data_IF_642653204587
#
_entry.id   IF_642653204587
#
_cell.length_a   1.000
_cell.length_b   1.000
_cell.length_c   1.000
_cell.angle_alpha   90.00
_cell.angle_beta   90.00
_cell.angle_gamma   90.00
#
_symmetry.space_group_name_H-M   'P 1'
#
loop_
_entity.id
_entity.type
_entity.pdbx_description
1 polymer ?
#
# COMPACT_ATOMS: atom_id res chain seq x y z
N UNK A 1 -17.59 21.99 -2.18
CA UNK A 1 -16.27 22.04 -2.10
C UNK A 1 -16.00 23.37 -2.78
N UNK A 2 -16.64 23.31 -3.93
CA UNK A 2 -16.03 24.94 -4.29
C UNK A 2 -16.62 26.21 -3.88
N UNK A 3 -17.71 26.39 -2.97
CA UNK A 3 -18.27 27.17 -1.99
C UNK A 3 -17.35 27.73 -0.93
N UNK A 4 -17.13 25.98 -0.53
CA UNK A 4 -16.10 26.41 1.12
C UNK A 4 -14.91 27.06 0.45
N UNK A 5 -14.17 26.73 -0.66
CA UNK A 5 -12.56 27.60 -0.81
C UNK A 5 -12.62 28.53 -1.66
N UNK A 6 -14.08 29.35 -2.15
CA UNK A 6 -14.31 30.71 -3.17
C UNK A 6 -15.08 31.51 -2.18
N UNK A 7 -15.67 31.20 -0.99
CA UNK A 7 -16.76 32.28 -0.65
C UNK A 7 -17.23 31.53 0.61
N UNK A 8 -16.65 31.28 1.43
CA UNK A 8 -17.17 30.44 3.37
C UNK A 8 -18.00 32.13 3.58
N UNK A 9 -18.83 31.69 4.65
CA UNK A 9 -20.37 32.72 4.97
C UNK A 9 -19.95 32.09 6.48
N UNK A 10 -18.61 32.06 6.95
CA UNK A 10 -18.97 31.84 8.72
C UNK A 10 -19.32 32.93 9.44
N UNK A 11 -18.69 34.21 9.18
CA UNK A 11 -18.69 35.70 9.85
C UNK A 11 -19.78 36.78 9.20
N UNK A 12 -19.84 36.50 7.57
CA UNK A 12 -20.60 37.40 6.91
C UNK A 12 -19.41 38.74 6.78
N UNK A 13 -18.27 38.74 7.29
CA UNK A 13 -17.50 39.79 7.26
C UNK A 13 -16.09 39.52 6.22
N UNK A 14 -15.18 40.37 6.38
CA UNK A 14 -13.33 40.24 5.71
C UNK A 14 -12.82 38.80 6.53
N UNK A 15 -13.02 38.39 7.79
CA UNK A 15 -12.57 37.10 8.07
C UNK A 15 -13.10 36.32 7.32
N UNK A 16 -14.12 36.50 6.29
CA UNK A 16 -14.29 35.05 5.73
C UNK A 16 -13.34 34.91 4.38
N UNK A 17 -12.80 36.52 4.08
CA UNK A 17 -11.83 36.01 3.37
C UNK A 17 -10.18 35.75 3.16
N UNK A 18 -10.23 35.46 5.19
CA UNK A 18 -8.96 34.73 5.42
C UNK A 18 -9.27 33.25 5.10
N UNK A 19 -10.42 32.68 5.79
CA UNK A 19 -10.65 31.50 6.03
C UNK A 19 -11.47 30.60 4.16
N UNK A 20 -11.32 31.86 3.31
CA UNK A 20 -10.99 31.62 2.20
C UNK A 20 -9.78 30.75 1.86
N UNK A 21 -8.71 31.72 1.93
CA UNK A 21 -7.29 31.83 1.84
C UNK A 21 -7.12 30.42 2.51
N UNK A 22 -7.28 30.00 3.62
CA UNK A 22 -6.66 28.88 4.55
C UNK A 22 -7.32 27.73 3.94
N UNK A 23 -8.91 27.70 3.67
CA UNK A 23 -9.63 26.27 2.57
C UNK A 23 -8.69 26.64 1.41
N UNK A 24 -8.44 27.14 0.66
CA UNK A 24 -7.62 27.14 -0.70
C UNK A 24 -6.33 26.63 -0.37
N UNK A 25 -5.33 26.91 0.29
CA UNK A 25 -4.11 26.73 0.79
C UNK A 25 -4.34 24.99 1.25
N UNK A 26 -5.11 24.34 2.36
CA UNK A 26 -5.62 23.24 2.48
C UNK A 26 -6.18 22.17 1.44
N UNK A 27 -7.11 22.71 0.89
CA UNK A 27 -7.54 22.05 -1.01
C UNK A 27 -6.04 22.08 -1.48
N UNK A 28 -5.21 22.67 -2.00
CA UNK A 28 -3.67 22.88 -2.40
C UNK A 28 -2.89 21.45 -1.91
N UNK A 29 -2.84 21.22 -1.16
CA UNK A 29 -1.70 20.25 -0.18
C UNK A 29 -2.64 19.02 -0.16
N UNK A 30 -4.03 19.08 0.14
CA UNK A 30 -4.53 17.74 -0.07
C UNK A 30 -4.79 17.57 1.49
N UNK A 31 -5.26 18.17 2.34
CA UNK A 31 -4.93 17.92 3.76
C UNK A 31 -5.85 18.80 4.97
N UNK A 32 -6.59 18.59 6.04
CA UNK A 32 -7.62 19.25 6.84
C UNK A 32 -8.83 19.21 6.28
N UNK A 33 -9.65 20.84 7.00
CA UNK A 33 -10.82 20.35 6.96
C UNK A 33 -11.57 22.23 6.64
N UNK A 34 -12.30 22.42 5.73
CA UNK A 34 -12.98 23.42 5.41
C UNK A 34 -13.95 23.82 5.89
N UNK A 35 -13.98 25.19 7.33
CA UNK A 35 -15.04 25.51 6.88
C UNK A 35 -15.78 26.41 6.09
N UNK A 36 -16.83 26.91 6.48
CA UNK A 36 -17.27 27.58 5.27
C UNK A 36 -19.09 28.14 5.38
N UNK A 37 -19.77 27.93 6.78
CA UNK A 37 -20.87 27.80 6.87
C UNK A 37 -20.50 27.43 8.08
N UNK A 38 -21.61 28.47 9.42
CA UNK A 38 -21.87 28.17 10.88
C UNK A 38 -23.10 26.60 10.56
N UNK A 39 -23.61 26.78 9.85
CA UNK A 39 -24.96 25.39 9.57
C UNK A 39 -24.56 24.49 8.51
N UNK A 40 -23.61 24.23 8.12
CA UNK A 40 -23.00 23.08 7.50
C UNK A 40 -21.62 22.11 8.10
N UNK A 41 -21.62 21.12 8.11
CA UNK A 41 -20.35 20.14 8.48
C UNK A 41 -18.97 20.69 7.63
N UNK A 42 -18.01 20.68 8.04
CA UNK A 42 -16.72 21.11 8.01
C UNK A 42 -16.69 19.99 6.65
N UNK A 43 -15.96 20.43 5.38
CA UNK A 43 -15.29 19.58 4.23
C UNK A 43 -14.42 19.26 4.60
N UNK A 44 -14.28 17.40 4.75
CA UNK A 44 -12.60 17.08 4.72
C UNK A 44 -12.04 17.12 3.45
N UNK A 45 -10.61 17.53 3.25
CA UNK A 45 -9.81 17.35 2.36
C UNK A 45 -8.77 16.30 2.52
N UNK A 46 -8.88 15.64 1.08
CA UNK A 46 -7.72 14.42 0.69
C UNK A 46 -7.07 14.65 -0.43
N UNK A 47 -6.30 13.86 -0.43
CA UNK A 47 -5.26 13.87 -1.34
C UNK A 47 -5.88 13.77 -3.13
N UNK A 48 -6.72 13.10 -2.36
CA UNK A 48 -7.78 13.05 -4.27
C UNK A 48 -8.69 14.36 -4.88
N UNK A 49 -8.72 15.48 -3.51
CA UNK A 49 -9.61 16.61 -3.68
C UNK A 49 -9.08 17.17 -5.52
N UNK A 50 -9.94 17.73 -5.73
CA UNK A 50 -9.29 18.15 -7.23
C UNK A 50 -8.37 19.55 -7.20
N UNK A 51 -8.48 19.68 -5.85
CA UNK A 51 -7.66 21.18 -5.76
C UNK A 51 -5.83 20.95 -5.82
N UNK A 52 -6.22 19.49 -5.28
CA UNK A 52 -4.35 19.01 -4.89
C UNK A 52 -3.42 19.50 -5.65
N UNK A 53 -2.42 20.26 -5.53
CA UNK A 53 -1.76 20.39 -6.68
C UNK A 53 -0.28 19.80 -5.75
N UNK A 54 0.47 19.52 -4.68
CA UNK A 54 1.16 19.09 -3.93
C UNK A 54 1.74 17.38 -4.34
N UNK A 55 1.77 17.36 -5.73
CA UNK A 55 2.48 15.76 -5.75
C UNK A 55 3.28 15.37 -6.43
N UNK A 56 4.02 14.47 -5.92
CA UNK A 56 5.42 14.44 -6.04
C UNK A 56 5.29 12.75 -6.83
N UNK A 57 5.79 12.80 -8.18
CA UNK A 57 6.23 11.02 -8.54
C UNK A 57 7.43 10.35 -8.30
N UNK A 58 7.51 9.42 -7.61
CA UNK A 58 8.47 8.62 -7.30
C UNK A 58 8.72 6.94 -7.99
N UNK A 59 9.47 6.83 -8.40
CA UNK A 59 10.06 5.63 -9.15
C UNK A 59 10.47 4.65 -8.08
N UNK A 60 9.73 3.22 -8.47
CA UNK A 60 10.06 2.48 -7.88
C UNK A 60 10.43 0.89 -8.95
N UNK A 61 11.06 -0.02 -9.07
CA UNK A 61 11.59 -0.83 -9.50
C UNK A 61 10.20 -1.51 -9.83
N UNK A 62 9.74 -2.25 -10.70
CA UNK A 62 9.19 -3.55 -10.76
C UNK A 62 9.35 -4.49 -10.02
N UNK A 63 8.38 -5.28 -9.43
CA UNK A 63 8.35 -6.35 -9.09
C UNK A 63 9.13 -7.93 -10.37
N UNK A 64 10.45 -8.46 -10.06
CA UNK A 64 10.93 -9.23 -10.89
C UNK A 64 9.95 -11.14 -10.89
N UNK A 65 10.08 -10.62 -9.85
CA UNK A 65 8.90 -12.13 -9.17
C UNK A 65 7.66 -12.83 -9.94
N UNK A 66 7.83 -13.77 -10.32
CA UNK A 66 6.23 -14.60 -10.82
C UNK A 66 5.73 -14.95 -9.97
N UNK A 67 4.37 -14.73 -10.42
CA UNK A 67 3.08 -15.59 -9.17
C UNK A 67 3.28 -16.95 -9.17
N UNK A 68 4.47 -17.78 -9.84
CA UNK A 68 4.60 -19.21 -9.56
C UNK A 68 5.78 -19.04 -8.79
N UNK A 69 6.74 -17.89 -8.15
CA UNK A 69 7.31 -18.13 -7.32
C UNK A 69 6.69 -18.32 -5.49
N UNK A 70 5.50 -18.00 -5.49
CA UNK A 70 5.21 -17.92 -4.61
C UNK A 70 5.01 -16.93 -3.03
N UNK A 71 5.89 -15.58 -4.30
CA UNK A 71 6.24 -14.60 -2.69
C UNK A 71 5.39 -13.81 -2.00
N UNK A 72 4.86 -13.65 -0.93
CA UNK A 72 4.18 -12.97 -0.44
C UNK A 72 4.94 -11.80 0.72
N UNK A 73 5.05 -10.83 0.68
CA UNK A 73 5.47 -9.79 1.76
C UNK A 73 4.89 -9.32 2.99
N UNK A 74 5.38 -9.19 3.84
CA UNK A 74 4.98 -9.04 5.24
C UNK A 74 6.03 -8.06 6.31
N UNK A 75 5.27 -6.68 6.07
CA UNK A 75 6.07 -5.87 6.97
C UNK A 75 6.09 -6.16 8.79
N UNK A 76 6.73 -6.17 9.32
CA UNK A 76 6.59 -6.63 10.42
C UNK A 76 7.11 -5.39 11.28
N UNK A 77 6.53 -5.19 12.50
CA UNK A 77 6.68 -4.01 13.67
C UNK A 77 7.93 -4.62 14.43
N UNK A 78 8.92 -5.31 13.59
CA UNK A 78 10.13 -5.47 14.40
C UNK A 78 11.51 -5.51 13.73
N UNK A 79 12.62 -5.13 13.96
CA UNK A 79 14.08 -4.80 13.23
C UNK A 79 14.47 -6.23 12.99
N UNK A 80 15.48 -5.94 11.68
CA UNK A 80 15.45 -6.77 10.95
C UNK A 80 16.18 -8.09 12.08
N UNK A 81 17.17 -7.94 12.98
CA UNK A 81 17.87 -8.91 13.46
C UNK A 81 17.04 -9.21 14.66
N UNK A 82 15.63 -8.93 15.28
CA UNK A 82 14.94 -9.48 16.14
C UNK A 82 14.32 -10.86 15.11
N UNK A 83 13.88 -10.00 14.18
CA UNK A 83 12.76 -11.38 13.07
C UNK A 83 14.02 -12.29 12.42
N UNK A 84 15.46 -12.18 12.42
CA UNK A 84 16.45 -13.27 11.89
C UNK A 84 16.57 -13.95 13.19
N UNK A 85 16.21 -13.74 14.85
CA UNK A 85 17.12 -14.20 15.41
C UNK A 85 15.82 -15.05 16.02
N UNK A 86 14.59 -14.33 15.79
CA UNK A 86 12.93 -15.31 15.90
C UNK A 86 12.77 -15.78 15.05
N UNK A 87 13.31 -16.09 13.48
CA UNK A 87 12.70 -16.70 12.02
C UNK A 87 12.11 -17.69 12.66
N UNK A 88 12.57 -18.87 13.45
CA UNK A 88 11.74 -20.23 13.32
C UNK A 88 10.58 -20.48 14.26
N UNK A 89 10.99 -19.17 14.98
CA UNK A 89 9.03 -18.91 16.09
C UNK A 89 8.15 -18.02 15.16
N UNK A 90 8.62 -16.96 13.85
CA UNK A 90 7.52 -16.54 13.07
C UNK A 90 7.03 -18.05 12.10
N UNK A 91 7.97 -18.66 11.52
CA UNK A 91 7.71 -19.77 10.57
C UNK A 91 6.27 -20.53 11.43
N UNK A 92 7.03 -20.89 12.69
CA UNK A 92 5.77 -22.06 13.33
C UNK A 92 4.86 -21.00 13.68
N UNK A 93 4.34 -19.88 13.43
CA UNK A 93 3.34 -18.88 14.01
C UNK A 93 2.72 -18.94 12.86
N UNK A 94 3.01 -18.63 11.39
CA UNK A 94 2.30 -18.76 10.30
C UNK A 94 1.95 -19.95 9.65
N UNK A 95 3.19 -20.96 10.26
CA UNK A 95 2.20 -22.64 10.14
C UNK A 95 1.31 -22.70 10.63
N UNK A 96 1.30 -22.25 12.03
CA UNK A 96 -0.13 -22.49 12.54
C UNK A 96 -1.49 -21.76 12.33
N UNK A 97 -1.34 -20.49 11.95
CA UNK A 97 -2.05 -19.42 10.80
C UNK A 97 -2.60 -20.24 9.86
N UNK A 98 -1.97 -21.08 9.06
CA UNK A 98 -2.23 -21.94 8.00
C UNK A 98 -2.80 -23.28 8.38
N UNK A 99 -3.33 -23.51 9.29
CA UNK A 99 -3.98 -24.48 10.42
C UNK A 99 -3.18 -25.79 10.60
N UNK A 100 -1.31 -25.70 10.69
CA UNK A 100 -0.87 -26.61 10.88
C UNK A 100 -0.76 -27.58 10.16
N UNK A 101 -1.09 -27.67 8.98
CA UNK A 101 -1.34 -28.95 7.72
C UNK A 101 -0.12 -29.62 7.61
N UNK A 102 0.29 -30.36 8.13
CA UNK A 102 1.40 -31.33 7.53
C UNK A 102 2.29 -31.52 6.07
N UNK A 103 1.23 -31.37 5.05
CA UNK A 103 1.73 -31.02 3.63
C UNK A 103 2.08 -29.85 3.47
N UNK A 104 1.95 -28.95 4.25
CA UNK A 104 2.75 -27.40 3.75
C UNK A 104 3.51 -27.14 5.01
N UNK A 105 4.69 -26.16 4.29
CA UNK A 105 6.09 -25.83 4.52
C UNK A 105 6.24 -24.35 4.38
N UNK A 106 6.12 -23.76 5.63
CA UNK A 106 6.35 -22.05 4.91
C UNK A 106 8.11 -21.71 5.24
N UNK A 107 8.23 -21.04 4.11
CA UNK A 107 9.70 -20.73 3.77
C UNK A 107 9.85 -19.10 3.70
N UNK A 108 10.90 -18.82 4.34
CA UNK A 108 11.43 -17.63 4.92
C UNK A 108 12.58 -16.77 3.36
N UNK A 109 12.20 -16.63 2.31
CA UNK A 109 13.36 -15.95 0.73
C UNK A 109 14.23 -14.94 1.79
N UNK A 110 13.78 -14.33 2.29
CA UNK A 110 14.53 -12.58 2.53
C UNK A 110 13.83 -11.97 4.03
N UNK A 111 14.89 -11.37 4.62
CA UNK A 111 14.86 -10.52 5.97
C UNK A 111 15.46 -9.39 5.71
N UNK A 112 14.46 -7.86 5.12
CA UNK A 112 15.23 -6.74 5.51
C UNK A 112 14.70 -5.90 6.06
N UNK A 113 15.47 -4.56 6.49
CA UNK A 113 15.62 -3.71 7.41
C UNK A 113 14.40 -2.84 6.52
N UNK A 114 13.45 -2.04 7.19
CA UNK A 114 12.54 -1.21 6.64
C UNK A 114 12.48 0.20 7.50
N UNK A 115 12.64 1.57 6.94
CA UNK A 115 12.26 2.70 7.97
C UNK A 115 11.88 2.28 9.28
N UNK A 116 11.76 3.08 10.14
CA UNK A 116 10.96 3.03 12.17
C UNK A 116 11.43 1.83 12.48
N UNK A 117 12.41 1.10 12.71
CA UNK A 117 12.45 -0.09 13.09
C UNK A 117 11.90 -0.84 12.71
N UNK A 118 11.49 -1.46 11.71
CA UNK A 118 10.24 -2.30 10.85
C UNK A 118 11.44 -3.12 9.79
N UNK A 119 11.30 -4.24 9.38
CA UNK A 119 10.58 -5.55 8.73
C UNK A 119 10.65 -5.39 7.49
N UNK A 120 10.83 -6.02 6.60
CA UNK A 120 10.02 -6.99 4.90
C UNK A 120 10.28 -7.83 5.40
N UNK A 121 9.48 -9.29 5.63
CA UNK A 121 9.81 -10.57 4.95
C UNK A 121 9.05 -11.00 4.49
N UNK A 122 10.19 -11.74 2.94
CA UNK A 122 9.66 -12.23 2.58
C UNK A 122 9.61 -13.60 2.56
N UNK A 123 8.02 -14.40 2.38
CA UNK A 123 8.03 -15.78 2.29
C UNK A 123 7.05 -16.65 0.99
N UNK A 124 7.42 -17.54 1.13
CA UNK A 124 6.45 -18.50 0.20
C UNK A 124 6.05 -19.78 1.25
N UNK A 125 5.04 -20.87 0.30
CA UNK A 125 4.72 -21.68 1.21
C UNK A 125 4.82 -23.27 -0.05
N UNK A 126 4.90 -24.15 0.40
CA UNK A 126 5.33 -25.24 -0.39
C UNK A 126 3.94 -26.31 0.18
N UNK A 127 3.53 -26.85 -0.68
CA UNK A 127 2.13 -27.73 -0.71
C UNK A 127 3.03 -29.14 -1.36
N UNK A 128 2.78 -29.89 -0.34
CA UNK A 128 3.14 -31.46 -0.69
C UNK A 128 2.08 -31.99 -1.13
N UNK A 129 1.67 -32.92 -2.34
CA UNK A 129 0.79 -33.88 -2.67
C UNK A 129 0.51 -35.27 -2.39
N UNK A 130 -0.44 -35.39 -2.56
CA UNK A 130 -0.53 -36.89 -2.13
C UNK A 130 0.02 -37.93 -3.07
N UNK A 131 0.07 -37.61 -4.17
CA UNK A 131 1.10 -38.18 -5.64
C UNK A 131 2.74 -37.93 -4.70
N UNK A 132 2.91 -37.46 -3.96
CA UNK A 132 4.18 -37.22 -3.54
C UNK A 132 5.08 -35.97 -3.94
N UNK A 133 4.64 -34.99 -5.19
CA UNK A 133 5.31 -33.68 -5.57
C UNK A 133 4.79 -32.69 -4.93
N UNK A 134 5.92 -31.96 -4.96
CA UNK A 134 5.91 -30.62 -3.90
C UNK A 134 5.68 -29.28 -5.20
N UNK A 135 4.76 -28.36 -4.97
CA UNK A 135 4.74 -27.61 -5.43
C UNK A 135 4.49 -25.97 -4.12
N UNK A 136 4.89 -24.57 -5.22
CA UNK A 136 5.03 -24.01 -4.26
C UNK A 136 3.24 -23.42 -4.72
N UNK A 137 3.23 -22.71 -3.56
CA UNK A 137 1.09 -21.88 -3.41
C UNK A 137 1.85 -20.93 -4.47
N UNK A 138 0.63 -20.60 -5.32
CA UNK A 138 0.87 -19.59 -5.88
C UNK A 138 1.04 -17.89 -4.90
N UNK A 139 1.29 -16.66 -5.59
CA UNK A 139 1.53 -15.54 -4.55
C UNK A 139 0.33 -14.65 -4.55
N UNK A 140 -0.47 -15.08 -5.63
CA UNK A 140 -1.64 -14.30 -5.30
C UNK A 140 -3.04 -15.21 -4.72
N UNK A 141 -2.45 -16.48 -5.08
CA UNK A 141 -3.39 -17.65 -3.80
C UNK A 141 -3.04 -17.38 -2.54
N UNK A 142 -2.15 -17.40 -2.18
CA UNK A 142 -1.36 -17.03 -0.91
C UNK A 142 -2.16 -15.72 0.12
N UNK A 143 -1.86 -14.95 -0.96
CA UNK A 143 -2.53 -13.58 -0.32
C UNK A 143 -3.83 -13.66 -0.19
N UNK A 144 -4.70 -13.83 -1.11
CA UNK A 144 -6.25 -14.32 -0.99
C UNK A 144 -6.70 -15.03 0.16
N UNK A 145 -6.13 -15.98 0.58
CA UNK A 145 -5.86 -17.00 1.75
C UNK A 145 -5.41 -15.75 3.06
N UNK A 146 -4.66 -15.24 3.67
CA UNK A 146 -4.24 -14.81 4.21
C UNK A 146 -4.99 -13.11 4.52
N UNK A 147 -5.73 -13.12 3.40
CA UNK A 147 -6.15 -11.92 3.59
C UNK A 147 -7.68 -11.91 4.11
N UNK A 148 -7.81 -13.40 4.49
CA UNK A 148 -9.30 -13.85 4.73
C UNK A 148 -9.29 -13.28 6.40
N UNK A 149 -10.46 -12.37 6.60
CA UNK A 149 -10.81 -11.63 7.82
C UNK A 149 -9.79 -12.27 9.23
N UNK A 150 -9.94 -13.65 9.44
CA UNK A 150 -9.73 -14.39 10.46
C UNK A 150 -8.17 -14.63 10.60
N UNK A 151 -7.76 -14.82 9.26
CA UNK A 151 -5.86 -14.76 9.38
C UNK A 151 -5.41 -13.93 9.41
N UNK A 152 -6.18 -12.74 8.80
CA UNK A 152 -5.38 -11.53 9.28
C UNK A 152 -5.08 -10.74 9.91
N UNK A 153 -6.01 -11.18 11.00
CA UNK A 153 -6.24 -11.03 12.57
C UNK A 153 -4.95 -11.67 12.81
N UNK A 154 -4.77 -12.66 13.08
CA UNK A 154 -4.03 -13.34 13.47
C UNK A 154 -2.71 -12.98 13.04
N UNK A 155 -2.26 -12.39 11.78
CA UNK A 155 -0.93 -12.02 11.37
C UNK A 155 -0.93 -10.65 11.46
N UNK A 156 -1.82 -9.98 11.97
CA UNK A 156 -1.52 -8.34 12.57
C UNK A 156 -1.15 -8.59 14.19
N UNK A 157 -1.81 -9.77 14.95
CA UNK A 157 -1.69 -9.93 16.37
C UNK A 157 -0.10 -10.21 16.40
N UNK A 158 0.76 -10.92 15.44
CA UNK A 158 2.04 -11.71 14.85
C UNK A 158 2.74 -10.20 14.35
N UNK A 159 2.25 -9.04 14.84
CA UNK A 159 2.62 -7.57 14.08
C UNK A 159 2.90 -7.62 13.24
N UNK A 160 2.64 -7.94 11.80
CA UNK A 160 2.27 -7.76 10.70
C UNK A 160 1.67 -6.26 10.16
N UNK A 161 1.85 -5.23 9.48
CA UNK A 161 1.17 -3.90 9.01
C UNK A 161 0.67 -4.04 7.92
N UNK A 162 1.59 -4.90 7.08
CA UNK A 162 1.12 -4.63 5.67
C UNK A 162 1.35 -6.09 5.08
N UNK A 163 0.90 -6.36 3.97
CA UNK A 163 0.59 -7.72 3.11
C UNK A 163 0.84 -7.26 1.66
N UNK A 164 1.66 -7.55 0.46
CA UNK A 164 1.55 -8.20 -0.58
C UNK A 164 1.81 -8.81 -1.37
N UNK A 165 1.40 -9.64 -2.36
CA UNK A 165 1.53 -10.82 -3.64
C UNK A 165 3.02 -9.94 -4.00
N UNK A 166 4.06 -10.54 -4.27
CA UNK A 166 5.01 -10.07 -5.04
C UNK A 166 5.00 -10.28 -6.44
N UNK A 167 4.46 -10.27 -7.17
CA UNK A 167 4.10 -10.87 -8.84
C UNK A 167 4.41 -9.38 -9.44
N UNK A 168 5.26 -9.77 -10.65
CA UNK A 168 5.15 -8.32 -11.76
C UNK A 168 3.80 -8.30 -12.44
N UNK A 169 3.67 -7.26 -12.63
CA UNK A 169 2.52 -6.89 -13.88
C UNK A 169 2.63 -7.27 -14.93
N UNK A 170 1.45 -7.95 -15.49
CA UNK A 170 1.84 -8.32 -16.63
C UNK A 170 1.91 -7.18 -17.68
N UNK A 171 2.17 -7.49 -19.12
CA UNK A 171 2.28 -5.75 -19.98
C UNK A 171 0.98 -5.45 -19.79
N UNK A 172 0.12 -6.27 -20.16
CA UNK A 172 -1.63 -4.74 -20.37
C UNK A 172 -1.55 -4.77 -18.95
N UNK A 173 -1.75 -4.72 -17.85
CA UNK A 173 -1.38 -4.03 -16.27
C UNK A 173 -0.93 -3.32 -16.66
N UNK A 174 0.29 -3.07 -16.63
CA UNK A 174 1.43 -2.41 -16.92
C UNK A 174 0.84 -1.38 -17.95
N UNK A 175 0.50 -1.15 -19.03
CA UNK A 175 0.37 -0.55 -19.67
C UNK A 175 -1.43 0.14 -19.50
N UNK A 176 -2.17 -0.45 -19.15
CA UNK A 176 -2.97 0.22 -18.36
C UNK A 176 -2.64 1.09 -17.36
N UNK A 177 -2.00 0.88 -16.66
CA UNK A 177 -1.69 1.82 -15.71
C UNK A 177 -0.75 3.28 -16.05
N UNK A 178 -0.13 2.83 -17.11
CA UNK A 178 0.68 3.99 -17.78
C UNK A 178 -0.24 4.86 -18.26
N UNK A 179 -1.05 4.18 -18.92
CA UNK A 179 -2.31 4.58 -20.09
C UNK A 179 -3.30 5.81 -19.20
N UNK A 180 -3.37 5.52 -17.84
CA UNK A 180 -4.09 6.11 -17.02
C UNK A 180 -3.62 6.80 -15.74
N UNK A 181 -3.51 8.19 -16.05
CA UNK A 181 -2.64 8.81 -14.93
C UNK A 181 -3.45 8.77 -13.62
N UNK A 182 -2.80 8.57 -12.25
CA UNK A 182 -3.42 9.01 -10.92
C UNK A 182 -4.16 9.97 -10.93
N UNK A 183 -5.39 9.98 -10.00
CA UNK A 183 -6.32 11.06 -9.92
C UNK A 183 -5.87 12.45 -9.41
N UNK A 184 -6.25 13.43 -10.21
CA UNK A 184 -5.75 14.58 -10.08
C UNK A 184 -4.10 15.10 -10.06
N UNK A 185 -3.14 14.07 -11.02
CA UNK A 185 -1.51 14.04 -11.34
C UNK A 185 -1.76 14.85 -12.95
N UNK A 186 -1.56 16.23 -13.10
CA UNK A 186 -1.82 16.40 -14.36
C UNK A 186 -1.04 15.33 -15.68
N UNK A 187 -1.82 15.56 -16.87
CA UNK A 187 -1.29 14.44 -18.25
C UNK A 187 -0.18 14.85 -18.47
N UNK A 188 0.55 16.23 -18.51
CA UNK A 188 1.83 16.89 -19.21
C UNK A 188 2.69 16.38 -18.22
N UNK A 189 2.35 16.17 -17.04
CA UNK A 189 3.33 15.69 -15.62
C UNK A 189 3.77 14.27 -15.64
N UNK A 190 2.76 13.80 -15.70
CA UNK A 190 2.81 11.81 -15.90
C UNK A 190 3.32 11.78 -17.11
N UNK A 191 3.08 12.35 -18.83
CA UNK A 191 4.08 12.04 -19.40
C UNK A 191 5.04 12.37 -19.77
N UNK A 192 5.77 13.31 -19.31
CA UNK A 192 7.35 13.88 -18.53
C UNK A 192 7.20 13.07 -17.57
N UNK A 193 7.17 12.43 -16.44
CA UNK A 193 7.65 11.28 -15.70
C UNK A 193 7.99 9.82 -16.59
N UNK A 194 6.90 9.43 -17.26
CA UNK A 194 7.37 8.79 -18.03
C UNK A 194 8.27 8.48 -18.96
N UNK A 195 8.76 10.06 -19.70
CA UNK A 195 10.14 9.94 -20.08
C UNK A 195 11.39 9.82 -18.83
N UNK A 196 11.26 10.74 -17.97
CA UNK A 196 12.60 10.73 -17.03
C UNK A 196 12.16 9.54 -16.20
N UNK A 197 12.02 8.54 -16.54
CA UNK A 197 12.29 7.08 -15.94
C UNK A 197 13.25 7.13 -15.85
N UNK A 198 14.36 6.72 -14.92
CA UNK A 198 15.64 6.13 -14.71
C UNK A 198 15.74 5.08 -15.38
N UNK A 199 14.54 3.76 -15.13
CA UNK A 199 14.79 2.75 -15.62
C UNK A 199 13.55 2.39 -16.29
N UNK A 200 13.46 2.50 -18.11
CA UNK A 200 12.54 2.93 -18.56
C UNK A 200 12.02 1.28 -19.38
N UNK A 201 12.75 0.45 -18.62
CA UNK A 201 12.56 -0.99 -19.14
C UNK A 201 11.84 -2.07 -18.45
#
# INVERSE_FOLDING_TARGET
MTSAVTMPTLFGDERDSVIAKLNQLQALWGYGKAFYSINAQPINFTLENPFCRFKTIGYSCLPSAKDSDGFVSLDLKHKEDYVKQNQTQLVDSIHKILGSQTTLSVCVESVRSLPGDKSEVIIFVVERQSNGASRRILATELYAVFSQDNLKKQLEALGVENMVAKTALNESQLKQFLDNPPLGVDLILWEQAKKDNPDPK
#
